data_IF_730017910587
#
_entry.id   IF_730017910587
#
_cell.length_a   1.000
_cell.length_b   1.000
_cell.length_c   1.000
_cell.angle_alpha   90.00
_cell.angle_beta   90.00
_cell.angle_gamma   90.00
#
_symmetry.space_group_name_H-M   'P 1'
#
loop_
_entity.id
_entity.type
_entity.pdbx_description
1 polymer ?
#
# COMPACT_ATOMS: atom_id res chain seq x y z
N UNK A 1 -25.71 21.90 2.29
CA UNK A 1 -25.11 21.58 1.49
C UNK A 1 -24.78 19.90 1.49
N UNK A 2 -24.51 19.30 0.56
CA UNK A 2 -24.27 18.22 0.01
C UNK A 2 -22.70 17.63 0.29
N UNK A 3 -22.53 16.63 1.02
CA UNK A 3 -21.24 16.09 1.29
C UNK A 3 -20.42 15.78 -0.13
N UNK A 4 -19.90 15.81 -0.10
CA UNK A 4 -18.79 15.50 -1.65
C UNK A 4 -17.52 14.52 -1.65
N UNK A 5 -17.68 13.84 -2.34
CA UNK A 5 -16.44 12.74 -2.23
C UNK A 5 -15.69 12.60 -3.59
N UNK A 6 -14.57 11.98 -3.49
CA UNK A 6 -13.68 12.02 -4.69
C UNK A 6 -12.67 10.90 -4.34
N UNK A 7 -12.37 9.98 -5.80
CA UNK A 7 -11.79 9.37 -6.23
C UNK A 7 -10.35 9.65 -5.94
N UNK A 8 -9.35 8.65 -5.36
CA UNK A 8 -7.78 9.59 -5.09
C UNK A 8 -7.19 8.15 -5.03
N UNK A 9 -6.21 7.40 -6.00
CA UNK A 9 -5.15 6.73 -5.95
C UNK A 9 -5.92 4.89 -5.96
N UNK A 10 -7.58 5.08 -5.34
CA UNK A 10 -7.88 3.97 -5.15
C UNK A 10 -9.26 3.41 -6.49
N UNK A 11 -9.73 2.22 -6.50
CA UNK A 11 -10.59 1.83 -7.54
C UNK A 11 -11.76 1.54 -6.46
N UNK A 12 -12.75 1.45 -7.16
CA UNK A 12 -14.12 0.69 -6.91
C UNK A 12 -14.12 -0.76 -6.93
N UNK A 13 -14.38 -1.42 -5.38
CA UNK A 13 -14.15 -2.18 -4.37
C UNK A 13 -12.93 -2.85 -4.25
N UNK A 14 -11.84 -1.48 -4.21
CA UNK A 14 -10.51 -1.85 -3.67
C UNK A 14 -10.92 -1.21 -1.81
N UNK A 15 -10.47 -2.66 -1.21
CA UNK A 15 -10.13 -2.17 -0.04
C UNK A 15 -9.08 -1.74 0.34
N UNK A 16 -8.73 -0.82 1.70
CA UNK A 16 -7.45 -0.12 2.21
C UNK A 16 -6.57 -1.21 2.32
N UNK A 17 -6.94 -2.39 3.11
CA UNK A 17 -6.10 -3.15 3.83
C UNK A 17 -5.66 -4.57 2.24
N UNK A 18 -4.47 -4.61 2.16
CA UNK A 18 -3.73 -6.23 1.75
C UNK A 18 -4.09 -5.50 -0.12
N UNK A 19 -3.08 -4.23 -0.14
CA UNK A 19 -2.28 -4.32 -1.79
C UNK A 19 -2.01 -5.45 -2.52
N UNK A 20 -2.82 -5.44 -3.94
CA UNK A 20 -2.60 -6.72 -4.69
C UNK A 20 -2.00 -6.92 -5.85
N UNK A 21 -1.35 -5.82 -5.76
CA UNK A 21 -0.05 -5.44 -6.73
C UNK A 21 0.96 -5.15 -6.03
N UNK A 22 2.42 -5.27 -6.61
CA UNK A 22 3.68 -4.78 -6.06
C UNK A 22 4.32 -3.13 -6.05
N UNK A 23 4.24 -3.14 -7.58
CA UNK A 23 4.23 -1.89 -7.73
C UNK A 23 3.53 -0.77 -7.68
N UNK A 24 2.00 -0.82 -7.31
CA UNK A 24 1.48 0.08 -6.81
C UNK A 24 1.80 0.54 -5.52
N UNK A 25 2.35 0.07 -4.45
CA UNK A 25 2.97 0.31 -3.31
C UNK A 25 3.91 1.33 -3.45
N UNK A 26 5.06 0.91 -4.79
CA UNK A 26 5.71 2.57 -4.93
C UNK A 26 5.40 3.32 -5.54
N UNK A 27 4.03 3.19 -6.58
CA UNK A 27 3.92 4.30 -7.55
C UNK A 27 3.18 5.23 -6.29
N UNK A 28 1.80 4.55 -5.85
CA UNK A 28 1.19 5.18 -5.26
C UNK A 28 2.04 6.49 -3.81
N UNK A 29 2.95 4.91 -3.60
CA UNK A 29 3.85 6.31 -2.63
C UNK A 29 4.72 7.96 -3.08
N UNK A 30 4.74 7.72 -4.78
CA UNK A 30 5.65 8.89 -5.88
C UNK A 30 4.45 9.45 -6.09
N UNK A 31 3.04 9.14 -6.38
CA UNK A 31 1.58 9.85 -6.84
C UNK A 31 1.42 10.81 -5.27
N UNK A 32 1.39 10.28 -4.13
CA UNK A 32 0.81 11.05 -2.82
C UNK A 32 1.60 11.79 -2.59
N UNK A 33 3.22 12.02 -2.61
CA UNK A 33 4.41 12.69 -2.95
C UNK A 33 4.26 13.84 -3.84
N UNK A 34 4.07 13.33 -5.02
CA UNK A 34 3.69 14.42 -6.08
C UNK A 34 2.60 14.90 -6.13
N UNK A 35 1.14 14.67 -5.71
CA UNK A 35 0.49 14.94 -5.53
C UNK A 35 0.37 15.72 -4.06
N UNK A 36 0.35 15.84 -3.18
CA UNK A 36 0.81 16.80 -1.81
C UNK A 36 2.19 17.21 -1.15
N UNK A 37 2.98 17.25 -2.53
CA UNK A 37 4.62 18.08 -2.02
C UNK A 37 4.64 17.62 -0.88
N UNK A 38 4.26 16.41 -0.03
CA UNK A 38 5.10 15.93 1.63
C UNK A 38 6.51 15.99 1.37
N UNK A 39 7.17 15.79 1.72
CA UNK A 39 8.80 14.98 2.03
C UNK A 39 8.53 13.57 2.25
N UNK A 40 9.23 12.75 1.99
CA UNK A 40 9.12 11.29 2.02
C UNK A 40 9.28 10.95 3.77
N UNK A 41 9.81 11.72 4.40
CA UNK A 41 9.96 11.10 5.81
C UNK A 41 8.42 11.43 6.58
N UNK A 42 7.81 11.84 5.65
CA UNK A 42 6.14 12.46 6.75
C UNK A 42 5.31 11.95 5.68
N UNK A 43 5.56 10.58 5.17
CA UNK A 43 4.82 9.79 4.09
C UNK A 43 5.28 8.51 4.79
N UNK A 44 4.37 7.30 4.98
CA UNK A 44 4.69 5.95 5.34
C UNK A 44 3.77 4.98 4.50
N UNK A 45 4.77 3.93 4.19
CA UNK A 45 3.89 2.98 3.34
C UNK A 45 3.98 1.73 4.04
N UNK A 46 3.42 0.78 3.74
CA UNK A 46 3.55 -0.66 4.17
C UNK A 46 2.68 -1.37 3.31
N UNK A 47 2.84 -2.78 3.15
CA UNK A 47 3.25 -3.46 1.99
C UNK A 47 1.27 -3.97 2.29
N UNK A 48 0.98 -3.57 3.92
CA UNK A 48 -0.27 -4.31 4.20
C UNK A 48 -1.26 -3.21 3.78
N UNK A 49 -1.42 -2.02 3.66
CA UNK A 49 -2.32 -0.65 3.27
C UNK A 49 -1.93 0.05 1.58
N UNK A 50 -3.22 -0.38 0.82
CA UNK A 50 -3.00 0.49 -0.01
C UNK A 50 -2.74 2.29 -0.65
N UNK A 51 -2.63 2.67 0.43
CA UNK A 51 -2.62 4.27 0.05
C UNK A 51 -0.79 4.49 1.50
N UNK A 52 -0.21 5.52 0.89
CA UNK A 52 0.59 5.90 2.00
C UNK A 52 -0.34 6.73 2.99
N UNK A 53 0.07 6.43 4.01
CA UNK A 53 0.01 7.43 5.25
C UNK A 53 0.96 8.76 5.41
N UNK A 54 0.10 9.87 5.32
CA UNK A 54 0.84 11.20 5.74
C UNK A 54 0.77 10.91 7.39
N UNK A 55 2.52 11.29 7.95
CA UNK A 55 2.71 11.06 9.50
C UNK A 55 2.99 12.74 9.68
N UNK A 56 2.59 12.67 10.76
CA UNK A 56 2.02 14.37 11.47
C UNK A 56 2.41 14.38 13.00
N UNK A 57 4.01 14.41 13.55
CA UNK A 57 4.35 14.78 14.78
C UNK A 57 3.31 15.21 15.53
N UNK A 58 3.67 14.84 17.32
CA UNK A 58 2.49 15.83 18.03
C UNK A 58 3.47 17.62 18.47
N UNK A 59 2.67 18.59 18.01
CA UNK A 59 2.82 19.97 17.96
C UNK A 59 3.62 20.35 16.41
N UNK A 60 3.50 19.45 15.72
CA UNK A 60 4.05 20.12 14.32
C UNK A 60 2.89 20.32 13.56
N UNK A 61 2.75 21.29 13.00
CA UNK A 61 2.40 22.03 11.61
C UNK A 61 2.28 21.25 10.32
N UNK A 62 1.78 21.44 9.39
CA UNK A 62 2.32 20.78 8.03
C UNK A 62 3.36 21.76 7.36
N UNK A 63 4.06 21.39 6.19
CA UNK A 63 5.36 21.93 5.75
C UNK A 63 4.18 23.31 5.21
N UNK A 64 4.89 24.45 5.26
CA UNK A 64 4.57 25.63 4.62
C UNK A 64 4.19 25.12 2.93
N UNK A 65 5.25 24.40 2.86
CA UNK A 65 5.22 24.07 0.95
C UNK A 65 4.39 22.75 0.32
N UNK A 66 3.10 22.41 1.50
CA UNK A 66 2.54 21.60 1.28
C UNK A 66 1.72 21.97 0.74
N UNK A 67 1.09 20.89 -0.90
CA UNK A 67 0.03 21.61 -1.77
C UNK A 67 -1.56 21.83 -1.22
N UNK A 68 -2.08 22.82 -0.78
CA UNK A 68 -2.97 23.37 -1.09
C UNK A 68 -4.35 22.54 -1.33
N UNK A 69 -3.77 22.24 -2.66
CA UNK A 69 -5.09 21.47 -3.31
C UNK A 69 -5.29 20.00 -2.98
N UNK A 70 -4.65 19.50 -2.18
CA UNK A 70 -4.59 18.14 -1.22
C UNK A 70 -5.43 18.14 -0.03
N UNK A 71 -5.22 19.64 0.44
CA UNK A 71 -6.00 19.53 2.00
C UNK A 71 -8.09 19.34 2.30
N UNK A 72 -8.64 18.56 1.14
CA UNK A 72 -9.23 18.15 0.88
C UNK A 72 -9.53 16.54 1.39
N UNK A 73 -8.30 16.15 1.60
CA UNK A 73 -8.29 14.60 1.91
C UNK A 73 -8.16 14.36 3.27
N UNK A 74 -8.96 13.44 3.64
CA UNK A 74 -9.01 13.06 4.96
C UNK A 74 -7.90 12.47 5.87
N UNK A 75 -6.56 12.30 5.07
CA UNK A 75 -5.76 11.46 5.83
C UNK A 75 -4.83 12.77 6.16
N UNK A 76 -4.97 14.21 5.83
CA UNK A 76 -4.52 15.24 6.34
C UNK A 76 -4.58 15.87 7.29
N UNK A 77 -5.46 15.22 7.65
CA UNK A 77 -6.75 16.01 9.16
C UNK A 77 -7.04 14.54 9.84
N UNK A 78 -6.01 13.05 9.79
CA UNK A 78 -5.71 12.49 10.84
C UNK A 78 -5.90 13.28 12.37
N UNK A 79 -7.11 12.54 13.35
CA UNK A 79 -6.82 12.86 14.76
C UNK A 79 -5.68 12.69 15.49
N UNK A 80 -4.88 13.18 16.53
CA UNK A 80 -4.27 12.91 17.24
C UNK A 80 -3.86 11.66 17.57
N UNK A 81 -4.75 10.61 17.78
CA UNK A 81 -4.64 8.95 18.29
C UNK A 81 -3.95 8.06 16.58
N UNK A 82 -4.21 8.90 15.46
CA UNK A 82 -3.94 8.43 14.61
C UNK A 82 -2.51 9.12 13.29
N UNK A 83 -2.54 10.88 13.65
CA UNK A 83 -1.18 11.10 13.20
C UNK A 83 -0.33 10.64 12.93
N UNK A 84 0.23 9.75 13.91
CA UNK A 84 1.25 8.86 14.07
C UNK A 84 1.04 7.28 14.96
N UNK A 85 2.10 6.64 14.64
CA UNK A 85 2.24 5.38 15.64
C UNK A 85 2.37 6.15 16.94
N UNK A 86 1.39 5.34 18.05
CA UNK A 86 1.71 5.11 19.27
C UNK A 86 2.88 5.17 19.87
N UNK A 87 3.35 5.32 21.00
CA UNK A 87 4.53 4.35 21.93
C UNK A 87 4.51 3.00 21.58
N UNK A 88 5.09 2.27 21.83
CA UNK A 88 5.60 0.77 21.56
C UNK A 88 4.27 0.38 20.19
N UNK A 89 4.03 0.70 19.53
CA UNK A 89 3.10 0.65 18.17
C UNK A 89 3.87 0.03 16.97
N UNK A 90 4.02 -0.72 16.34
CA UNK A 90 4.86 -0.80 15.00
C UNK A 90 4.03 -0.46 14.34
N UNK A 91 4.88 0.44 13.00
CA UNK A 91 4.42 1.07 12.01
C UNK A 91 2.98 0.72 11.25
N UNK A 92 3.01 -1.07 10.97
CA UNK A 92 2.19 -1.99 10.06
C UNK A 92 1.31 -1.82 11.00
N UNK A 93 0.99 -2.02 12.43
CA UNK A 93 -0.23 -1.96 13.06
C UNK A 93 -0.55 -0.54 13.16
N UNK A 94 -0.19 0.39 12.88
CA UNK A 94 -0.26 1.57 13.40
C UNK A 94 -1.20 2.19 11.58
N UNK A 95 -0.48 1.48 10.51
CA UNK A 95 -1.03 1.55 9.19
C UNK A 95 -2.38 0.99 8.96
N UNK A 96 -2.13 -0.20 9.59
CA UNK A 96 -3.42 -0.95 9.33
C UNK A 96 -4.75 -0.82 10.40
N UNK A 97 -4.32 0.18 11.51
CA UNK A 97 -5.48 0.95 12.60
C UNK A 97 -6.28 2.28 11.35
N UNK A 98 -4.66 2.23 11.40
CA UNK A 98 -5.37 3.77 9.94
C UNK A 98 -6.58 3.49 8.78
N UNK A 99 -5.96 2.25 8.06
CA UNK A 99 -7.26 2.01 7.25
C UNK A 99 -8.14 1.60 7.45
N UNK A 100 -8.75 0.72 8.56
CA UNK A 100 -9.88 0.68 9.41
C UNK A 100 -10.92 1.25 9.57
N UNK A 101 -9.83 2.17 10.73
CA UNK A 101 -10.50 3.25 10.95
C UNK A 101 -11.58 4.39 9.76
N UNK A 102 -10.64 4.44 8.74
CA UNK A 102 -11.06 4.74 7.48
C UNK A 102 -11.88 4.41 6.79
N UNK A 103 -12.13 3.12 7.01
CA UNK A 103 -13.14 2.20 6.23
C UNK A 103 -14.68 1.90 7.18
N UNK A 104 -14.16 1.77 8.06
CA UNK A 104 -15.56 2.02 9.47
C UNK A 104 -16.24 3.21 9.60
N UNK A 105 -15.91 3.99 9.31
CA UNK A 105 -16.20 5.60 9.55
C UNK A 105 -16.81 6.14 8.48
N UNK A 106 -16.67 5.33 7.28
CA UNK A 106 -17.33 6.41 5.94
C UNK A 106 -16.44 6.44 5.29
N UNK A 107 -15.15 7.52 6.04
CA UNK A 107 -13.99 8.54 4.94
C UNK A 107 -13.49 8.15 3.97
N UNK A 108 -13.67 6.86 3.81
CA UNK A 108 -13.41 6.38 2.62
C UNK A 108 -14.59 4.98 2.43
N UNK A 109 -14.58 5.01 1.22
CA UNK A 109 -16.05 4.03 1.01
C UNK A 109 -15.60 3.07 -0.24
N UNK A 110 -15.49 2.08 0.26
CA UNK A 110 -14.81 1.23 -0.39
C UNK A 110 -15.80 0.01 -1.85
N UNK A 111 -16.85 0.07 -1.79
CA UNK A 111 -18.13 0.09 -2.79
C UNK A 111 -17.62 0.93 -4.40
N UNK A 112 -17.58 2.57 -3.82
CA UNK A 112 -17.20 3.40 -4.86
C UNK A 112 -15.87 3.45 -5.30
N UNK A 113 -14.89 3.06 -4.29
CA UNK A 113 -13.36 3.69 -4.20
C UNK A 113 -13.56 5.09 -4.03
N UNK A 114 -14.43 5.97 -3.32
CA UNK A 114 -13.77 7.43 -3.00
C UNK A 114 -14.00 7.72 -1.63
N UNK A 115 -13.04 9.11 -1.27
CA UNK A 115 -13.06 9.23 -0.01
C UNK A 115 -13.75 10.82 0.11
N UNK A 116 -14.17 11.17 1.41
CA UNK A 116 -14.55 11.88 1.81
C UNK A 116 -13.99 13.69 1.79
N UNK A 117 -14.55 14.27 0.84
CA UNK A 117 -13.88 15.52 0.69
C UNK A 117 -14.21 16.17 2.61
N UNK A 118 -13.23 16.19 3.24
CA UNK A 118 -13.40 16.67 4.35
C UNK A 118 -13.81 18.15 4.71
N UNK A 119 -13.24 19.38 3.65
CA UNK A 119 -13.62 20.87 3.47
C UNK A 119 -14.84 20.86 3.68
N UNK A 120 -15.60 19.89 2.34
CA UNK A 120 -16.87 19.86 2.20
C UNK A 120 -17.96 20.14 3.26
N UNK A 121 -17.23 19.09 4.64
CA UNK A 121 -18.13 18.92 5.94
C UNK A 121 -18.33 20.39 6.83
N UNK A 122 -17.54 21.15 6.09
CA UNK A 122 -17.71 22.45 6.93
C UNK A 122 -17.89 23.71 5.22
N UNK A 123 -18.19 23.34 4.81
CA UNK A 123 -18.63 23.93 3.62
C UNK A 123 -17.79 25.08 2.68
N UNK A 124 -16.46 24.41 2.50
CA UNK A 124 -15.41 24.76 1.93
C UNK A 124 -15.22 24.01 0.10
N UNK A 125 -15.06 24.84 -0.29
CA UNK A 125 -14.67 24.29 -1.76
C UNK A 125 -13.30 23.81 -2.34
N UNK A 126 -12.32 22.75 -2.39
CA UNK A 126 -11.12 22.44 -2.35
C UNK A 126 -10.64 23.35 -4.29
N UNK A 127 -11.93 23.07 -4.62
CA UNK A 127 -11.54 23.84 -5.85
C UNK A 127 -11.45 25.21 -6.01
N UNK A 128 -11.88 25.90 -5.25
CA UNK A 128 -12.35 27.34 -5.07
C UNK A 128 -10.85 28.23 -4.80
N UNK A 129 -10.36 28.77 -5.79
CA UNK A 129 -8.79 29.66 -5.81
C UNK A 129 -9.06 30.62 -4.43
N UNK A 130 -10.11 31.10 -3.91
CA UNK A 130 -10.47 31.78 -2.86
C UNK A 130 -10.20 30.86 -1.46
N UNK A 131 -10.57 29.85 -1.31
CA UNK A 131 -10.46 28.12 -0.64
C UNK A 131 -9.28 28.16 -0.48
N UNK A 132 -8.14 27.64 -1.82
CA UNK A 132 -6.72 27.35 -1.67
C UNK A 132 -5.85 28.66 -0.92
N UNK A 133 -6.23 29.73 -1.38
CA UNK A 133 -5.16 31.09 -0.74
C UNK A 133 -5.90 30.84 1.29
N UNK A 134 -6.91 30.67 1.33
CA UNK A 134 -7.02 30.69 3.21
C UNK A 134 -6.44 29.17 3.19
N UNK A 135 -6.02 28.49 2.83
CA UNK A 135 -5.44 27.04 2.50
C UNK A 135 -3.69 27.61 3.16
N UNK A 136 -3.48 28.46 2.00
CA UNK A 136 -2.19 28.50 2.09
C UNK A 136 -1.91 29.63 3.58
N UNK A 137 -2.18 30.87 3.38
CA UNK A 137 -2.71 31.40 4.57
C UNK A 137 -2.35 30.85 5.77
N UNK A 138 -3.20 29.93 6.23
CA UNK A 138 -3.10 28.53 7.29
C UNK A 138 -1.89 27.78 7.54
N UNK A 139 -1.84 27.55 6.39
CA UNK A 139 0.03 26.43 6.27
C UNK A 139 1.08 27.70 6.61
N UNK A 140 0.93 29.14 6.33
CA UNK A 140 2.12 30.43 6.92
C UNK A 140 1.97 30.57 8.81
N UNK A 141 0.54 29.79 9.29
CA UNK A 141 0.55 29.84 10.02
C UNK A 141 -0.56 30.88 10.79
N UNK A 142 -1.42 31.76 10.06
CA UNK A 142 -2.42 32.22 10.22
C UNK A 142 -3.97 31.54 10.77
N UNK A 143 -4.60 31.88 11.32
CA UNK A 143 -5.67 30.89 11.92
C UNK A 143 -6.85 30.91 11.16
N UNK A 144 -7.66 30.00 10.71
CA UNK A 144 -8.73 30.18 10.35
C UNK A 144 -9.83 29.27 10.68
N UNK A 145 -10.92 30.41 11.24
CA UNK A 145 -12.19 29.35 12.20
C UNK A 145 -12.64 28.42 11.58
N UNK A 146 -12.86 27.81 9.84
CA UNK A 146 -13.25 26.85 9.37
C UNK A 146 -12.30 25.86 9.32
N UNK A 147 -11.16 26.16 9.15
CA UNK A 147 -10.34 25.21 9.33
C UNK A 147 -9.63 24.30 10.35
N UNK A 148 -9.68 25.19 11.35
CA UNK A 148 -8.79 25.04 12.84
C UNK A 148 -10.16 24.27 13.51
N UNK A 149 -11.54 24.35 12.85
CA UNK A 149 -12.88 23.58 13.55
C UNK A 149 -12.86 21.77 12.86
N UNK A 150 -12.02 21.99 11.67
CA UNK A 150 -11.82 20.70 11.19
C UNK A 150 -11.39 19.45 12.47
N UNK A 151 -12.82 19.06 12.78
CA UNK A 151 -12.26 17.35 13.94
C UNK A 151 -12.58 16.27 13.56
N UNK A 152 -12.31 15.23 13.13
CA UNK A 152 -12.68 13.95 12.70
C UNK A 152 -12.60 13.20 13.76
N UNK A 153 -12.58 13.42 14.90
CA UNK A 153 -12.32 12.67 16.09
C UNK A 153 -13.65 12.21 16.25
N UNK A 154 -14.46 12.87 16.65
CA UNK A 154 -15.71 12.78 16.78
C UNK A 154 -16.89 11.72 15.81
N UNK A 155 -16.16 11.57 14.40
CA UNK A 155 -16.31 10.73 13.39
C UNK A 155 -15.62 9.69 13.44
N UNK A 156 -14.57 9.48 14.12
CA UNK A 156 -13.83 8.30 13.87
C UNK A 156 -14.10 7.48 15.46
N UNK A 157 -14.97 7.36 16.34
CA UNK A 157 -15.18 6.96 17.26
C UNK A 157 -16.34 5.27 16.65
N UNK A 158 -15.28 4.03 17.53
CA UNK A 158 -16.43 3.40 17.18
C UNK A 158 -17.54 3.46 17.86
N UNK A 159 -18.71 2.78 16.97
CA UNK A 159 -20.15 2.54 17.17
C UNK A 159 -20.47 2.26 18.84
N UNK A 160 -19.21 2.00 19.63
CA UNK A 160 -19.82 1.88 21.29
C UNK A 160 -18.92 2.62 21.87
N UNK A 161 -18.82 3.52 21.12
CA UNK A 161 -17.39 4.40 21.63
C UNK A 161 -16.08 4.76 22.35
N UNK A 162 -15.64 3.27 22.10
CA UNK A 162 -14.10 2.76 22.54
C UNK A 162 -13.17 3.78 21.59
N UNK A 163 -12.34 4.21 21.98
CA UNK A 163 -11.04 5.00 21.23
C UNK A 163 -9.93 4.11 20.74
N UNK A 164 -10.16 2.64 21.36
CA UNK A 164 -8.77 1.79 21.01
C UNK A 164 -9.07 0.55 20.11
N UNK A 165 -10.08 0.37 19.85
CA UNK A 165 -11.17 -0.82 19.25
C UNK A 165 -10.22 -1.36 18.08
N UNK A 166 -9.51 -0.48 17.29
CA UNK A 166 -8.94 -0.65 15.82
C UNK A 166 -7.56 -0.80 16.21
N UNK A 167 -6.99 -0.77 17.36
CA UNK A 167 -5.28 -1.13 17.96
C UNK A 167 -4.97 -2.69 17.74
N UNK A 168 -6.04 -3.11 18.94
CA UNK A 168 -6.41 -4.62 18.91
C UNK A 168 -6.80 -5.65 17.91
N UNK A 169 -7.88 -4.76 16.67
CA UNK A 169 -8.10 -5.74 16.19
C UNK A 169 -6.87 -5.57 14.72
N UNK A 170 -6.28 -4.34 14.81
CA UNK A 170 -5.25 -4.77 13.96
C UNK A 170 -3.96 -5.36 14.13
N UNK A 171 -3.81 -5.31 15.79
CA UNK A 171 -3.08 -6.16 16.23
C UNK A 171 -3.43 -7.89 15.61
N UNK A 172 -4.69 -8.13 15.99
CA UNK A 172 -4.82 -9.44 15.47
C UNK A 172 -4.95 -9.95 14.30
N UNK A 173 -5.39 -8.77 13.27
CA UNK A 173 -5.41 -8.97 11.70
C UNK A 173 -3.76 -8.96 11.33
N UNK A 174 -2.97 -8.51 11.97
CA UNK A 174 -1.94 -8.72 11.48
C UNK A 174 -1.04 -10.07 11.15
N UNK A 175 -1.78 -11.43 12.24
CA UNK A 175 -0.93 -12.65 12.10
C UNK A 175 -2.17 -12.84 10.92
N UNK A 176 -2.48 -12.70 10.07
CA UNK A 176 -2.91 -13.14 8.81
C UNK A 176 -2.67 -12.39 7.48
N UNK A 177 -3.19 -10.92 8.03
CA UNK A 177 -2.59 -10.00 6.76
C UNK A 177 -1.32 -9.90 6.15
N UNK A 178 -0.14 -10.32 7.35
CA UNK A 178 1.42 -9.84 7.09
C UNK A 178 1.78 -11.50 6.10
N UNK A 179 1.59 -12.71 6.28
CA UNK A 179 1.33 -13.80 5.39
C UNK A 179 0.70 -13.76 3.85
N UNK A 180 -0.45 -13.08 4.06
CA UNK A 180 -1.42 -13.10 3.22
C UNK A 180 -1.03 -11.98 2.27
N UNK A 181 -0.34 -11.08 2.55
CA UNK A 181 0.03 -9.69 1.72
C UNK A 181 1.54 -10.42 1.08
N UNK A 182 2.54 -11.62 1.76
CA UNK A 182 3.48 -12.31 0.87
C UNK A 182 2.94 -13.03 0.14
N UNK A 183 1.99 -13.98 0.15
CA UNK A 183 1.04 -14.68 -1.06
C UNK A 183 0.49 -14.14 -2.30
N UNK A 184 0.09 -12.79 -2.06
CA UNK A 184 -0.84 -12.43 -2.83
C UNK A 184 0.42 -11.42 -3.68
N UNK A 185 1.40 -10.75 -3.14
CA UNK A 185 2.48 -9.77 -3.92
C UNK A 185 3.10 -11.23 -4.27
N UNK A 186 3.40 -12.19 -4.15
CA UNK A 186 4.23 -13.27 -5.20
C UNK A 186 3.60 -13.64 -6.08
N UNK A 187 2.45 -13.19 -5.99
CA UNK A 187 1.43 -14.08 -7.24
C UNK A 187 1.54 -12.83 -8.31
N UNK A 188 1.78 -11.63 -7.83
CA UNK A 188 1.69 -10.48 -8.81
C UNK A 188 2.83 -10.62 -9.32
N UNK A 189 4.32 -10.53 -8.34
CA UNK A 189 5.24 -10.82 -9.36
C UNK A 189 5.70 -12.51 -10.08
N UNK A 190 4.81 -13.18 -10.17
CA UNK A 190 5.10 -14.68 -10.84
C UNK A 190 4.20 -14.17 -12.11
N UNK A 191 3.20 -13.27 -12.05
CA UNK A 191 2.16 -12.66 -13.24
C UNK A 191 3.12 -11.76 -14.05
N UNK A 192 4.05 -10.67 -13.80
CA UNK A 192 4.80 -10.07 -14.08
C UNK A 192 6.12 -10.62 -14.50
N UNK A 193 6.56 -12.24 -13.90
CA UNK A 193 7.99 -12.58 -14.54
C UNK A 193 7.40 -13.64 -15.94
N UNK A 194 6.05 -14.33 -15.65
CA UNK A 194 4.70 -14.99 -16.52
C UNK A 194 5.02 -14.17 -18.56
N UNK A 195 5.02 -12.90 -18.03
CA UNK A 195 4.12 -11.49 -18.78
C UNK A 195 5.80 -11.75 -19.64
N UNK A 196 7.00 -11.57 -18.64
CA UNK A 196 8.23 -11.21 -19.51
C UNK A 196 8.69 -12.62 -20.32
N UNK A 197 8.17 -13.78 -19.88
CA UNK A 197 8.81 -15.03 -20.76
C UNK A 197 7.68 -15.34 -21.45
N UNK A 198 6.52 -14.76 -21.84
CA UNK A 198 5.50 -14.91 -22.74
C UNK A 198 6.11 -14.16 -24.60
N UNK A 199 6.82 -13.00 -24.27
CA UNK A 199 7.25 -11.75 -25.09
C UNK A 199 8.26 -12.68 -26.01
N UNK A 200 7.94 -13.11 -27.37
CA UNK A 200 8.65 -13.62 -28.48
C UNK A 200 9.85 -12.75 -29.09
N UNK A 201 10.11 -11.51 -28.03
CA UNK A 201 10.94 -10.86 -28.96
C UNK A 201 11.60 -10.94 -27.38
N UNK A 202 11.70 -11.32 -26.70
CA UNK A 202 12.81 -11.05 -25.44
C UNK A 202 14.02 -11.39 -25.51
N UNK A 203 14.89 -10.42 -24.88
CA UNK A 203 16.29 -10.14 -24.95
C UNK A 203 17.29 -10.28 -23.99
N UNK A 204 17.93 -10.88 -23.72
CA UNK A 204 19.12 -10.43 -22.55
C UNK A 204 18.90 -9.28 -21.34
N UNK A 205 18.82 -8.22 -22.21
CA UNK A 205 18.73 -6.84 -21.76
C UNK A 205 17.46 -6.67 -21.27
N UNK A 206 16.16 -6.50 -21.99
CA UNK A 206 14.97 -6.83 -21.14
C UNK A 206 14.70 -7.89 -20.32
N UNK A 207 15.34 -9.27 -20.16
CA UNK A 207 15.05 -10.42 -19.19
C UNK A 207 16.07 -9.59 -18.07
N UNK A 208 16.91 -9.37 -17.97
CA UNK A 208 17.48 -8.95 -16.89
C UNK A 208 17.05 -7.38 -16.41
N UNK A 209 15.90 -6.38 -16.81
CA UNK A 209 15.56 -5.27 -16.42
C UNK A 209 14.30 -6.21 -15.75
N UNK A 210 13.57 -6.67 -16.52
CA UNK A 210 12.30 -7.61 -15.54
C UNK A 210 12.83 -7.85 -14.73
N UNK A 211 13.79 -9.12 -14.76
CA UNK A 211 14.11 -9.54 -13.31
C UNK A 211 14.89 -8.32 -12.58
N UNK A 212 15.45 -7.33 -12.67
CA UNK A 212 15.63 -6.18 -11.91
C UNK A 212 14.52 -5.47 -11.18
N UNK A 213 13.75 -5.31 -11.79
CA UNK A 213 11.81 -5.32 -11.36
C UNK A 213 11.54 -5.68 -10.51
N UNK A 214 11.53 -6.83 -10.70
CA UNK A 214 10.84 -8.16 -9.82
C UNK A 214 11.83 -7.98 -8.68
N UNK A 215 12.85 -8.19 -8.73
CA UNK A 215 13.62 -8.19 -7.19
C UNK A 215 13.69 -7.25 -6.17
N UNK A 216 13.50 -6.24 -7.03
CA UNK A 216 13.38 -4.73 -6.58
C UNK A 216 12.10 -4.62 -5.72
N UNK A 217 10.89 -4.94 -6.32
CA UNK A 217 9.32 -5.04 -5.95
C UNK A 217 9.68 -5.97 -4.94
N UNK A 218 9.79 -7.16 -4.81
CA UNK A 218 10.03 -8.63 -3.87
C UNK A 218 11.00 -8.12 -2.74
N UNK A 219 11.99 -7.52 -2.62
CA UNK A 219 13.05 -6.94 -1.96
C UNK A 219 11.79 -5.96 -1.21
N UNK A 220 11.37 -5.01 -1.63
CA UNK A 220 10.45 -3.77 -1.13
C UNK A 220 8.90 -3.80 -0.65
N UNK A 221 8.68 -4.69 -1.16
CA UNK A 221 7.14 -5.25 -0.13
C UNK A 221 7.30 -6.24 0.40
N UNK A 222 7.82 -7.65 0.04
CA UNK A 222 8.08 -8.90 0.37
C UNK A 222 8.89 -8.83 1.83
N UNK A 223 10.24 -7.89 1.67
CA UNK A 223 11.33 -7.81 2.62
C UNK A 223 11.99 -9.17 2.77
N UNK A 224 12.33 -9.14 4.18
CA UNK A 224 12.95 -10.29 4.86
C UNK A 224 11.83 -11.19 5.59
N UNK A 225 10.68 -11.06 5.59
CA UNK A 225 9.23 -11.91 6.25
C UNK A 225 9.27 -13.04 5.86
N UNK A 226 9.27 -13.57 4.96
CA UNK A 226 8.91 -15.21 4.75
C UNK A 226 10.46 -15.87 5.98
N UNK A 227 9.81 -16.81 6.60
CA UNK A 227 10.93 -17.43 7.75
C UNK A 227 11.27 -18.26 6.42
N UNK A 228 12.64 -18.75 6.22
CA UNK A 228 13.17 -19.62 5.73
C UNK A 228 13.06 -20.97 6.45
N UNK A 229 12.51 -22.19 6.49
CA UNK A 229 12.51 -23.26 7.06
C UNK A 229 14.33 -23.52 7.93
N UNK A 230 14.03 -24.12 8.84
CA UNK A 230 15.23 -24.39 9.46
C UNK A 230 15.87 -24.91 8.85
N UNK A 231 17.09 -24.57 8.21
CA UNK A 231 18.44 -24.99 7.63
C UNK A 231 18.09 -24.27 5.91
N UNK A 232 17.34 -23.99 5.83
CA UNK A 232 17.01 -23.32 4.18
C UNK A 232 17.49 -21.59 3.95
N UNK A 233 18.48 -21.41 2.96
CA UNK A 233 18.54 -19.76 2.77
C UNK A 233 17.08 -19.01 2.70
N UNK A 234 17.18 -17.55 3.29
CA UNK A 234 16.01 -16.96 2.68
C UNK A 234 15.83 -16.42 1.82
N UNK A 235 14.08 -16.35 0.88
CA UNK A 235 14.64 -16.24 -0.24
C UNK A 235 15.07 -14.37 -0.91
N UNK A 236 14.81 -13.65 0.36
CA UNK A 236 15.93 -12.14 -0.01
C UNK A 236 17.08 -12.32 -0.46
N UNK A 237 18.11 -13.47 0.22
CA UNK A 237 19.27 -13.65 0.05
C UNK A 237 19.56 -14.12 -1.44
N UNK A 238 18.39 -15.10 -1.96
CA UNK A 238 18.54 -15.30 -3.44
C UNK A 238 18.35 -14.45 -4.18
N UNK A 239 16.98 -13.08 -4.25
CA UNK A 239 17.12 -12.19 -4.45
C UNK A 239 18.51 -11.57 -4.37
N UNK A 240 19.15 -11.21 -3.75
CA UNK A 240 20.45 -9.83 -3.61
C UNK A 240 21.27 -10.96 -4.93
N UNK A 241 21.54 -12.39 -4.50
CA UNK A 241 22.42 -13.01 -5.62
C UNK A 241 22.13 -12.66 -6.88
N UNK A 242 20.53 -12.86 -6.81
CA UNK A 242 20.37 -12.29 -8.54
C UNK A 242 20.53 -11.29 -8.88
N UNK A 243 20.50 -10.12 -8.35
CA UNK A 243 20.80 -8.99 -8.38
C UNK A 243 21.88 -8.47 -8.91
N UNK A 244 22.77 -8.74 -7.92
CA UNK A 244 24.61 -8.72 -7.84
C UNK A 244 24.28 -9.48 -9.64
N UNK A 245 24.14 -10.21 -10.32
CA UNK A 245 24.30 -11.46 -11.02
C UNK A 245 24.19 -10.59 -12.31
N UNK A 246 22.83 -9.98 -12.28
CA UNK A 246 22.37 -9.22 -13.63
C UNK A 246 23.08 -8.63 -14.21
N UNK A 247 24.14 -7.98 -14.14
CA UNK A 247 25.90 -7.27 -14.88
C UNK A 247 26.31 -8.78 -16.04
N UNK A 248 26.03 -10.04 -15.33
CA UNK A 248 26.69 -10.89 -16.26
C UNK A 248 26.23 -11.21 -17.37
N UNK A 249 24.31 -11.26 -17.07
CA UNK A 249 23.27 -11.83 -17.84
C UNK A 249 23.66 -11.51 -19.53
N UNK A 250 24.02 -10.18 -20.29
CA UNK A 250 24.53 -9.83 -21.34
C UNK A 250 25.75 -10.83 -21.89
N UNK A 251 26.47 -11.28 -20.78
CA UNK A 251 27.62 -12.22 -21.33
C UNK A 251 26.94 -14.03 -21.35
N UNK A 252 25.99 -14.29 -20.98
CA UNK A 252 25.61 -15.59 -21.18
C UNK A 252 24.25 -15.85 -22.56
N UNK A 253 24.21 -16.80 -22.62
CA UNK A 253 23.07 -17.47 -23.54
C UNK A 253 21.59 -16.94 -23.20
N UNK A 254 20.56 -16.41 -23.16
CA UNK A 254 19.19 -15.93 -23.35
C UNK A 254 18.71 -17.58 -22.46
N UNK A 255 19.22 -18.89 -23.19
CA UNK A 255 18.36 -19.73 -22.58
C UNK A 255 18.89 -20.26 -21.15
N UNK A 256 20.33 -19.73 -20.81
CA UNK A 256 20.78 -19.88 -20.03
C UNK A 256 20.62 -19.47 -18.36
N UNK A 257 19.91 -18.00 -19.12
CA UNK A 257 19.13 -17.08 -18.28
C UNK A 257 18.11 -17.34 -17.55
N UNK A 258 16.75 -17.88 -18.59
CA UNK A 258 15.97 -17.99 -18.35
C UNK A 258 15.52 -19.29 -17.69
N UNK A 259 16.63 -20.66 -18.14
CA UNK A 259 16.72 -21.97 -17.26
C UNK A 259 17.39 -21.73 -15.52
N UNK A 260 18.26 -20.61 -15.20
CA UNK A 260 18.76 -20.40 -14.62
C UNK A 260 18.44 -19.73 -13.94
N UNK A 261 19.24 -18.64 -13.36
CA UNK A 261 18.80 -17.59 -12.64
C UNK A 261 17.13 -17.00 -12.29
N UNK A 262 16.82 -16.55 -13.51
CA UNK A 262 15.46 -16.33 -13.59
C UNK A 262 14.53 -17.29 -13.03
N UNK A 263 14.58 -18.07 -13.80
CA UNK A 263 13.58 -19.74 -12.89
C UNK A 263 14.14 -20.13 -11.41
N UNK A 264 15.14 -19.79 -11.33
CA UNK A 264 15.31 -19.77 -9.65
C UNK A 264 14.36 -17.99 -8.73
N UNK A 265 14.32 -17.30 -9.09
CA UNK A 265 13.33 -16.65 -8.68
C UNK A 265 11.78 -16.75 -8.97
N UNK A 266 11.53 -16.98 -10.33
CA UNK A 266 10.17 -17.32 -10.52
C UNK A 266 9.69 -18.39 -9.43
N UNK A 267 10.79 -19.57 -8.51
CA UNK A 267 10.32 -21.12 -8.14
C UNK A 267 10.40 -20.45 -6.95
N UNK A 268 11.14 -19.54 -6.59
CA UNK A 268 10.84 -18.65 -5.06
C UNK A 268 9.80 -18.28 -4.53
N UNK A 269 9.36 -17.13 -5.77
CA UNK A 269 7.95 -16.35 -5.45
C UNK A 269 6.82 -17.55 -5.38
N UNK A 270 6.60 -18.80 -6.18
CA UNK A 270 5.71 -19.80 -5.98
C UNK A 270 6.03 -20.52 -5.12
N UNK A 271 7.05 -20.40 -4.09
CA UNK A 271 7.20 -21.27 -2.97
C UNK A 271 6.62 -20.81 -1.65
N UNK A 272 6.95 -18.91 -1.74
CA UNK A 272 6.31 -18.55 -1.01
C UNK A 272 4.49 -18.09 -1.04
N UNK A 273 4.68 -18.12 -2.79
CA UNK A 273 2.73 -17.70 -2.82
C UNK A 273 2.18 -19.08 -2.25
N UNK A 274 2.57 -20.18 -2.20
CA UNK A 274 1.88 -21.49 -1.99
C UNK A 274 1.67 -21.97 -0.60
N UNK A 275 2.97 -21.71 0.18
CA UNK A 275 3.06 -21.95 1.55
C UNK A 275 1.91 -21.02 2.67
N UNK A 276 1.89 -19.49 1.83
CA UNK A 276 1.18 -18.64 2.36
C UNK A 276 -0.12 -18.12 1.93
N UNK A 277 -0.51 -19.02 0.53
CA UNK A 277 -1.97 -18.68 0.05
C UNK A 277 -3.21 -19.25 1.36
N UNK A 278 -2.68 -19.75 2.23
CA UNK A 278 -3.98 -20.56 3.13
C UNK A 278 -4.30 -18.69 4.10
N UNK A 279 -3.69 -18.30 4.27
CA UNK A 279 -3.54 -17.17 4.82
C UNK A 279 -4.87 -16.23 4.28
N UNK A 280 -4.49 -16.10 2.77
CA UNK A 280 -5.44 -15.57 1.83
C UNK A 280 -6.77 -15.59 2.13
N UNK A 281 -7.05 -17.40 2.01
CA UNK A 281 -8.18 -17.90 1.96
C UNK A 281 -8.81 -17.74 3.52
N UNK A 282 -8.18 -18.10 4.59
CA UNK A 282 -8.79 -17.59 5.78
C UNK A 282 -9.31 -15.99 6.11
N UNK A 283 -8.16 -15.43 5.25
CA UNK A 283 -9.60 -13.73 5.06
C UNK A 283 -10.48 -13.48 4.73
N UNK A 284 -10.75 -14.74 3.80
CA UNK A 284 -11.84 -14.43 2.57
C UNK A 284 -12.65 -15.20 3.02
N UNK A 285 -12.39 -15.88 3.76
CA UNK A 285 -13.44 -17.24 4.97
C UNK A 285 -14.10 -16.11 6.20
N UNK A 286 -12.87 -15.40 6.77
CA UNK A 286 -13.63 -14.32 7.46
C UNK A 286 -14.34 -12.98 7.33
N UNK A 287 -13.76 -12.96 5.68
CA UNK A 287 -14.24 -11.86 5.47
C UNK A 287 -15.83 -11.81 4.02
N UNK A 288 -15.94 -13.08 4.09
CA UNK A 288 -17.29 -13.47 2.87
C UNK A 288 -18.60 -13.41 3.89
N UNK A 289 -18.73 -12.18 3.75
CA UNK A 289 -20.81 -12.16 3.70
C UNK A 289 -20.71 -11.05 2.13
N UNK A 290 -19.72 -11.13 1.79
CA UNK A 290 -19.41 -10.69 -0.11
C UNK A 290 -18.38 -11.26 -0.38
N UNK A 291 -18.36 -11.84 -2.05
CA UNK A 291 -17.26 -12.49 -2.43
C UNK A 291 -17.43 -12.27 -3.97
N UNK A 292 -17.40 -11.13 -3.97
CA UNK A 292 -17.52 -10.45 -5.61
C UNK A 292 -15.74 -9.83 -5.83
N UNK A 293 -15.01 -10.14 -5.49
CA UNK A 293 -13.36 -9.60 -5.07
C UNK A 293 -12.40 -10.40 -4.87
N UNK A 294 -12.90 -11.80 -5.32
CA UNK A 294 -11.57 -12.60 -5.51
C UNK A 294 -10.27 -12.84 -6.58
N UNK A 295 -9.77 -12.18 -6.89
CA UNK A 295 -8.60 -12.33 -7.96
C UNK A 295 -8.76 -13.84 -8.43
N UNK A 296 -8.84 -14.10 -10.02
CA UNK A 296 -9.24 -15.40 -10.64
C UNK A 296 -8.31 -15.94 -9.99
N UNK A 297 -8.41 -17.45 -10.01
CA UNK A 297 -7.25 -18.21 -10.04
C UNK A 297 -7.36 -18.67 -11.57
N UNK A 298 -6.26 -18.00 -11.67
CA UNK A 298 -5.59 -17.99 -13.02
C UNK A 298 -4.53 -18.78 -12.64
N UNK A 299 -4.90 -20.28 -12.98
CA UNK A 299 -3.59 -21.21 -12.99
C UNK A 299 -2.55 -21.05 -13.89
N UNK A 300 -1.18 -20.71 -13.05
CA UNK A 300 -0.15 -20.03 -14.34
C UNK A 300 0.13 -21.54 -15.12
N UNK A 301 0.23 -21.35 -16.31
CA UNK A 301 0.47 -23.04 -16.62
C UNK A 301 2.10 -23.06 -16.42
N UNK A 302 1.89 -24.15 -16.41
CA UNK A 302 2.87 -24.42 -15.80
C UNK A 302 4.06 -25.03 -17.13
N UNK A 303 5.06 -24.27 -17.28
CA UNK A 303 6.31 -23.55 -18.38
C UNK A 303 6.57 -25.54 -19.10
N UNK A 304 5.98 -25.80 -20.06
CA UNK A 304 6.56 -26.55 -21.06
C UNK A 304 8.07 -26.68 -21.53
N UNK A 305 8.22 -27.94 -20.56
CA UNK A 305 10.02 -28.04 -20.72
C UNK A 305 10.35 -28.06 -22.38
#
# INVERSE_FOLDING_TARGET
>A
MALRRRQFLTSPGETLLLPLQAWTIAERLKLTRDYTNLPKESLVSSPLVVVPIPKRPAGQQWPIDTEPGAFWHPLLWLPERLREPQVDEPTDVWAVRVALELTVTGLYDMETGTWLDVLSTVGLDSEDPVVQARITEWLEGEPDPDLDRIDLTAGMTSPDGELEWSREEAESLLALLVPASWAVLSNDLITMASEALADENITNESLASDAQTITLLAIGSIGEGPSAVEGEEKPSSLWDRIEADLVNWPGRTLETNKAGPFDALVESLYAIRNDYWVFVEALWENGTADASAAPAEGEPQPIAA
#
